data_IF_297528770072
#
_entry.id   IF_297528770072
#
_cell.length_a   1.000
_cell.length_b   1.000
_cell.length_c   1.000
_cell.angle_alpha   90.00
_cell.angle_beta   90.00
_cell.angle_gamma   90.00
#
_symmetry.space_group_name_H-M   'P 1'
#
loop_
_entity.id
_entity.type
_entity.pdbx_description
1 polymer ?
#
# COMPACT_ATOMS: atom_id res chain seq x y z
N UNK A 1 -21.00 -18.97 -24.05
CA UNK A 1 -20.63 -17.53 -23.99
C UNK A 1 -19.00 -17.56 -23.55
N UNK A 2 -18.68 -17.57 -24.69
CA UNK A 2 -17.18 -18.10 -24.31
C UNK A 2 -16.57 -16.76 -24.77
N UNK A 3 -15.54 -16.34 -23.57
CA UNK A 3 -15.15 -14.78 -23.87
C UNK A 3 -13.56 -14.88 -23.74
N UNK A 4 -12.91 -15.02 -25.28
CA UNK A 4 -11.67 -15.28 -25.66
C UNK A 4 -11.02 -13.87 -24.83
N UNK A 5 -9.65 -14.43 -24.32
CA UNK A 5 -8.96 -13.66 -23.75
C UNK A 5 -7.66 -13.24 -24.54
N UNK A 6 -7.91 -12.03 -25.11
CA UNK A 6 -6.42 -12.04 -26.08
C UNK A 6 -5.04 -12.09 -25.30
N UNK A 7 -4.33 -12.46 -25.24
CA UNK A 7 -2.60 -12.46 -25.19
C UNK A 7 -1.75 -11.74 -25.92
N UNK A 8 -2.19 -10.93 -25.80
CA UNK A 8 -1.18 -9.55 -26.85
C UNK A 8 0.45 -9.67 -26.16
N UNK A 9 1.21 -9.90 -26.63
CA UNK A 9 2.64 -10.23 -27.17
C UNK A 9 3.48 -9.36 -25.99
N UNK A 10 4.34 -10.10 -25.10
CA UNK A 10 5.16 -9.55 -24.15
C UNK A 10 6.49 -9.87 -25.24
N UNK A 11 6.98 -8.44 -25.35
CA UNK A 11 8.14 -8.20 -26.09
C UNK A 11 9.60 -8.39 -25.18
N UNK A 12 9.83 -9.64 -25.79
CA UNK A 12 11.13 -10.05 -24.51
C UNK A 12 12.77 -9.82 -25.20
N UNK A 13 13.17 -8.53 -24.32
CA UNK A 13 14.83 -8.52 -24.51
C UNK A 13 15.50 -9.20 -24.36
N UNK A 14 15.82 -10.49 -25.03
CA UNK A 14 16.98 -11.22 -25.24
C UNK A 14 18.69 -10.18 -24.95
N UNK A 15 18.87 -10.11 -24.02
CA UNK A 15 20.36 -10.10 -24.15
C UNK A 15 21.11 -11.43 -25.06
N UNK A 16 21.60 -11.01 -26.15
CA UNK A 16 22.32 -11.66 -26.89
C UNK A 16 24.17 -11.70 -26.53
N UNK A 17 24.42 -12.39 -25.16
CA UNK A 17 26.09 -13.10 -25.08
C UNK A 17 26.64 -13.19 -26.51
N UNK A 18 26.84 -12.51 -27.27
CA UNK A 18 27.80 -14.02 -28.47
C UNK A 18 28.96 -13.77 -28.15
N UNK A 19 29.68 -14.66 -27.67
CA UNK A 19 30.90 -15.09 -27.91
C UNK A 19 31.59 -14.92 -29.18
N UNK A 20 32.70 -14.37 -29.96
CA UNK A 20 33.35 -14.28 -31.37
C UNK A 20 35.07 -14.14 -30.45
N UNK A 21 36.34 -14.82 -30.78
CA UNK A 21 36.39 -15.74 -31.82
C UNK A 21 37.23 -14.74 -32.80
N UNK A 22 38.88 -14.83 -32.39
CA UNK A 22 39.95 -14.24 -33.29
C UNK A 22 40.09 -14.45 -34.92
N UNK A 23 39.64 -12.86 -35.25
CA UNK A 23 40.70 -12.99 -36.55
C UNK A 23 40.99 -11.61 -37.04
N UNK A 24 42.17 -11.05 -37.28
CA UNK A 24 42.81 -10.57 -38.37
C UNK A 24 42.59 -9.11 -38.65
N UNK A 25 43.04 -7.99 -38.68
CA UNK A 25 43.31 -6.95 -39.55
C UNK A 25 42.58 -6.86 -40.90
N UNK A 26 42.20 -5.44 -40.99
CA UNK A 26 43.09 -4.29 -41.43
C UNK A 26 41.57 -3.69 -42.33
N UNK A 27 42.23 -2.51 -42.64
CA UNK A 27 41.11 -0.84 -42.90
C UNK A 27 40.11 -0.23 -42.47
N UNK A 28 40.86 0.86 -41.81
CA UNK A 28 40.47 2.25 -40.97
C UNK A 28 38.99 2.65 -42.28
N UNK A 29 38.03 2.60 -41.82
CA UNK A 29 36.99 3.97 -42.36
C UNK A 29 37.14 5.43 -41.42
N UNK A 30 37.01 6.06 -42.65
CA UNK A 30 36.79 7.66 -42.49
C UNK A 30 35.99 8.13 -41.42
N UNK A 31 36.24 9.50 -40.42
CA UNK A 31 35.33 9.78 -39.52
C UNK A 31 33.46 10.41 -40.63
N UNK A 32 32.66 9.84 -40.11
CA UNK A 32 31.23 9.54 -40.59
C UNK A 32 30.70 11.07 -39.12
N UNK A 33 30.80 12.44 -39.97
CA UNK A 33 29.77 13.35 -39.29
C UNK A 33 28.57 13.01 -39.00
N UNK A 34 28.64 12.71 -37.47
CA UNK A 34 27.43 13.15 -36.65
C UNK A 34 26.62 14.18 -36.54
N UNK A 35 25.21 13.77 -37.64
CA UNK A 35 24.60 14.85 -37.35
C UNK A 35 24.13 14.87 -35.59
N UNK A 36 24.10 16.39 -35.30
CA UNK A 36 23.54 16.88 -33.93
C UNK A 36 22.57 16.17 -33.68
N UNK A 37 21.95 15.08 -32.87
CA UNK A 37 21.08 15.01 -32.42
C UNK A 37 19.51 15.50 -31.99
N UNK A 38 18.60 15.60 -32.66
CA UNK A 38 17.33 16.68 -31.92
C UNK A 38 16.98 16.89 -31.05
N UNK A 39 16.56 17.80 -30.77
CA UNK A 39 16.12 18.52 -28.82
C UNK A 39 15.12 17.33 -29.00
N UNK A 40 14.56 16.28 -28.32
CA UNK A 40 13.51 16.01 -28.08
C UNK A 40 12.39 16.25 -27.33
N UNK A 41 11.59 16.41 -27.99
CA UNK A 41 9.98 16.52 -27.57
C UNK A 41 9.74 16.92 -26.06
N UNK A 42 10.46 17.79 -26.02
CA UNK A 42 9.41 18.11 -24.32
C UNK A 42 8.41 19.59 -24.19
N UNK A 43 8.38 19.69 -25.69
CA UNK A 43 7.49 20.71 -25.60
C UNK A 43 5.41 20.06 -25.36
N UNK A 44 5.52 18.79 -25.99
CA UNK A 44 4.22 18.35 -25.85
C UNK A 44 3.90 17.85 -24.31
N UNK A 45 4.46 17.71 -23.23
CA UNK A 45 3.84 16.93 -22.04
C UNK A 45 3.48 18.51 -20.80
N UNK A 46 4.36 19.57 -21.80
CA UNK A 46 3.40 20.59 -21.09
C UNK A 46 2.05 20.96 -21.64
N UNK A 47 1.83 20.87 -22.66
CA UNK A 47 0.51 21.05 -23.31
C UNK A 47 -0.38 20.50 -22.85
N UNK A 48 -0.16 18.45 -22.38
CA UNK A 48 -0.90 17.64 -21.62
C UNK A 48 -1.46 18.32 -20.16
N UNK A 49 -0.17 18.61 -19.99
CA UNK A 49 -0.48 18.88 -17.95
C UNK A 49 -1.33 19.63 -18.18
N UNK A 50 -1.45 20.78 -18.93
CA UNK A 50 -2.56 22.31 -18.87
C UNK A 50 -3.92 22.10 -19.37
N UNK A 51 -3.86 20.72 -20.32
CA UNK A 51 -5.64 20.59 -20.52
C UNK A 51 -6.35 19.58 -19.27
N UNK A 52 -5.46 18.83 -18.70
CA UNK A 52 -6.19 18.50 -17.71
C UNK A 52 -6.45 19.28 -16.43
N UNK A 53 -5.64 20.13 -16.37
CA UNK A 53 -6.15 21.07 -15.34
C UNK A 53 -6.71 22.31 -14.83
N UNK A 54 -7.27 22.14 -16.80
CA UNK A 54 -8.53 23.34 -17.07
C UNK A 54 -10.15 22.53 -17.35
N UNK A 55 -10.14 21.49 -17.51
CA UNK A 55 -11.16 20.42 -17.54
C UNK A 55 -11.58 19.97 -16.13
N UNK A 56 -11.31 20.47 -14.91
CA UNK A 56 -11.42 20.41 -13.64
C UNK A 56 -11.94 21.50 -12.96
N UNK A 57 -11.84 23.06 -14.00
CA UNK A 57 -12.54 24.24 -13.62
C UNK A 57 -13.88 24.50 -14.17
N UNK A 58 -14.01 23.88 -15.47
CA UNK A 58 -15.27 23.94 -16.59
C UNK A 58 -16.56 23.74 -16.27
N UNK A 59 -16.40 22.68 -15.44
CA UNK A 59 -17.74 21.63 -14.83
C UNK A 59 -18.99 22.04 -13.67
N UNK A 60 -18.50 22.92 -12.81
CA UNK A 60 -19.06 23.52 -12.13
C UNK A 60 -19.70 24.73 -11.60
N UNK A 61 -20.99 24.52 -12.27
CA UNK A 61 -21.80 26.24 -12.29
C UNK A 61 -22.33 25.34 -10.94
N UNK A 62 -22.62 24.27 -10.55
CA UNK A 62 -22.67 23.54 -9.31
C UNK A 62 -22.11 24.01 -8.14
N UNK A 63 -23.15 24.13 -6.89
CA UNK A 63 -22.05 24.43 -5.43
C UNK A 63 -20.92 23.74 -5.19
N UNK A 64 -20.01 24.63 -5.19
CA UNK A 64 -18.59 24.00 -4.54
C UNK A 64 -18.59 22.64 -3.30
N UNK A 65 -18.54 21.42 -3.93
CA UNK A 65 -18.51 20.87 -2.79
C UNK A 65 -17.29 20.89 -1.87
N UNK A 66 -17.59 21.59 -0.67
CA UNK A 66 -17.07 21.60 0.51
C UNK A 66 -15.75 20.45 1.22
N UNK A 67 -16.99 19.58 1.03
CA UNK A 67 -16.28 18.60 2.17
C UNK A 67 -14.95 18.12 2.03
N UNK A 68 -14.47 17.81 2.99
CA UNK A 68 -12.76 17.24 3.31
C UNK A 68 -12.46 16.13 2.51
N UNK A 69 -11.08 16.22 1.25
CA UNK A 69 -10.53 15.46 0.67
C UNK A 69 -10.02 14.17 1.32
N UNK A 70 -10.20 13.39 1.55
CA UNK A 70 -9.42 11.93 1.57
C UNK A 70 -8.72 11.28 0.52
N UNK A 71 -7.64 11.43 0.58
CA UNK A 71 -6.39 10.84 -0.69
C UNK A 71 -5.67 9.55 0.00
N UNK A 72 -6.30 8.39 -0.27
CA UNK A 72 -5.53 7.35 -0.13
C UNK A 72 -4.04 6.65 -0.75
N UNK A 73 -3.13 6.42 -0.46
CA UNK A 73 -2.06 5.98 -1.18
C UNK A 73 -2.94 4.32 -1.30
N UNK A 74 -2.56 3.45 -1.87
CA UNK A 74 -3.22 2.31 -2.61
C UNK A 74 -2.09 1.11 -1.72
N UNK A 75 -0.83 1.19 -2.02
CA UNK A 75 0.03 -0.35 -1.92
C UNK A 75 0.36 -0.16 -0.58
N UNK A 76 0.18 -0.88 0.59
CA UNK A 76 0.30 -0.91 2.01
C UNK A 76 -0.77 0.00 2.97
N UNK A 77 -1.89 0.59 2.15
CA UNK A 77 -2.73 0.98 2.80
C UNK A 77 -4.22 0.39 2.35
N UNK A 78 -4.41 0.31 1.01
CA UNK A 78 -5.99 -0.30 0.79
C UNK A 78 -5.68 -1.61 0.00
N UNK A 79 -4.49 -2.02 -0.44
CA UNK A 79 -3.91 -3.22 -0.92
C UNK A 79 -2.44 -3.34 -0.64
N UNK A 80 -2.24 -5.26 -0.77
CA UNK A 80 -1.08 -5.49 -0.41
C UNK A 80 0.37 -4.74 -1.08
N UNK A 81 1.33 -4.69 -0.36
CA UNK A 81 2.43 -4.35 -1.15
C UNK A 81 2.78 -5.20 -2.02
N UNK A 82 3.13 -4.68 -3.27
CA UNK A 82 3.76 -5.63 -4.02
C UNK A 82 5.11 -6.63 -3.50
N UNK A 83 5.27 -7.34 -3.27
CA UNK A 83 6.13 -8.22 -2.86
C UNK A 83 7.59 -7.88 -3.43
N UNK A 84 8.76 -8.34 -2.65
CA UNK A 84 10.10 -7.69 -2.88
C UNK A 84 10.43 -8.66 -3.83
N UNK A 85 11.01 -8.55 -4.76
CA UNK A 85 11.73 -9.20 -6.01
C UNK A 85 12.56 -10.32 -5.24
N UNK A 86 12.94 -11.27 -4.99
CA UNK A 86 13.17 -12.31 -4.41
C UNK A 86 14.03 -12.60 -5.64
N UNK A 87 15.65 -13.02 -5.79
CA UNK A 87 16.40 -13.07 -6.33
C UNK A 87 16.36 -12.85 -7.75
N UNK A 88 15.74 -11.58 -7.92
CA UNK A 88 15.51 -11.42 -9.62
C UNK A 88 14.53 -12.01 -10.29
N UNK A 89 13.52 -12.50 -9.40
CA UNK A 89 12.30 -12.81 -9.64
C UNK A 89 11.33 -12.25 -9.11
N UNK A 90 10.48 -12.06 -10.05
CA UNK A 90 9.26 -11.25 -9.46
C UNK A 90 8.09 -12.36 -8.39
N UNK A 91 8.23 -12.87 -7.74
CA UNK A 91 7.19 -13.78 -6.72
C UNK A 91 5.55 -12.94 -6.96
N UNK A 92 4.83 -13.62 -7.90
CA UNK A 92 3.81 -13.22 -8.80
C UNK A 92 2.63 -13.66 -7.57
N UNK A 93 2.64 -11.96 -6.23
CA UNK A 93 1.65 -12.20 -5.05
C UNK A 93 0.26 -11.88 -5.88
N UNK A 94 -0.78 -11.94 -6.28
CA UNK A 94 -2.02 -12.01 -6.03
C UNK A 94 -2.61 -10.62 -5.29
N UNK A 95 -2.77 -9.66 -6.01
CA UNK A 95 -2.95 -8.15 -5.57
C UNK A 95 -4.27 -8.65 -4.54
N UNK A 96 -4.22 -8.55 -3.28
CA UNK A 96 -5.05 -8.73 -2.58
C UNK A 96 -5.46 -7.19 -2.04
N UNK A 97 -7.03 -7.18 -1.81
CA UNK A 97 -7.64 -5.78 -0.71
C UNK A 97 -7.85 -5.66 0.49
N UNK A 98 -7.67 -5.20 1.20
CA UNK A 98 -6.98 -4.83 2.70
C UNK A 98 -8.76 -5.27 3.29
N UNK A 99 -8.74 -6.30 4.03
CA UNK A 99 -10.14 -6.19 4.65
C UNK A 99 -11.07 -5.51 5.31
N UNK A 100 -11.77 -5.38 4.99
CA UNK A 100 -12.68 -4.25 5.91
C UNK A 100 -13.05 -3.22 4.56
N UNK A 101 -12.80 -3.07 3.37
CA UNK A 101 -12.71 -2.06 2.40
C UNK A 101 -14.24 -1.31 2.27
N UNK A 102 -14.82 -2.21 2.61
CA UNK A 102 -16.80 -1.40 2.79
C UNK A 102 -16.93 -0.11 3.78
N UNK A 103 -16.32 -0.38 4.70
CA UNK A 103 -15.78 0.73 5.78
C UNK A 103 -15.84 2.16 5.35
N UNK A 104 -14.99 2.09 4.11
CA UNK A 104 -15.11 3.14 3.52
C UNK A 104 -16.18 4.04 2.57
N UNK A 105 -17.69 3.23 2.72
CA UNK A 105 -18.62 3.20 2.50
C UNK A 105 -19.26 4.44 2.90
N UNK A 106 -18.79 4.33 4.67
CA UNK A 106 -19.49 5.26 5.87
C UNK A 106 -18.63 6.53 5.71
N UNK A 107 -17.58 6.93 5.15
CA UNK A 107 -16.92 8.29 4.86
C UNK A 107 -17.62 8.84 3.82
N UNK A 108 -17.74 8.62 2.49
CA UNK A 108 -19.21 9.07 1.45
C UNK A 108 -19.69 10.38 1.67
N UNK A 109 -20.58 9.94 3.37
CA UNK A 109 -21.49 11.27 3.76
C UNK A 109 -20.43 12.45 3.55
N UNK A 110 -19.02 12.44 4.41
CA UNK A 110 -19.23 13.36 5.12
C UNK A 110 -17.42 13.86 4.17
N UNK A 111 -17.62 12.88 3.37
CA UNK A 111 -16.17 13.27 2.84
C UNK A 111 -15.90 12.84 1.18
N UNK A 112 -14.55 13.74 0.44
CA UNK A 112 -14.40 12.76 -0.85
C UNK A 112 -13.33 12.58 -0.55
N UNK A 113 -13.45 10.67 -1.39
CA UNK A 113 -12.40 10.16 -1.46
C UNK A 113 -11.36 10.20 -2.80
N UNK A 114 -10.59 10.14 -2.52
CA UNK A 114 -9.47 9.79 -3.74
C UNK A 114 -8.54 8.79 -3.46
N UNK A 115 -7.55 8.53 -4.64
CA UNK A 115 -6.67 7.74 -4.64
C UNK A 115 -5.05 9.12 -4.81
N UNK A 116 -3.73 8.69 -3.86
CA UNK A 116 -3.01 9.39 -4.39
C UNK A 116 -2.02 8.30 -4.38
N UNK A 117 -1.56 7.85 -5.55
CA UNK A 117 -0.38 6.77 -5.53
C UNK A 117 0.95 7.31 -6.03
N UNK A 118 2.05 6.46 -5.86
CA UNK A 118 3.12 6.62 -6.82
C UNK A 118 3.00 5.53 -7.77
N UNK A 119 2.43 4.93 -7.73
CA UNK A 119 1.89 3.47 -9.01
C UNK A 119 1.89 4.40 -10.20
N UNK A 120 1.99 4.02 -11.59
CA UNK A 120 1.01 3.68 -12.75
C UNK A 120 0.32 3.90 -12.82
N UNK A 121 -0.45 4.48 -14.00
CA UNK A 121 -1.83 4.50 -14.16
C UNK A 121 -2.55 2.84 -13.73
N UNK A 122 -1.86 1.86 -14.81
CA UNK A 122 -2.15 0.50 -15.28
C UNK A 122 -2.13 -0.24 -13.98
N UNK A 123 -1.40 0.01 -12.89
CA UNK A 123 -1.59 -0.60 -11.76
C UNK A 123 -2.65 -0.11 -10.67
N UNK A 124 -2.93 1.09 -10.67
CA UNK A 124 -4.09 1.63 -9.84
C UNK A 124 -5.21 1.41 -10.59
N UNK A 125 -5.17 1.03 -12.01
CA UNK A 125 -6.47 0.29 -12.68
C UNK A 125 -7.17 -0.86 -11.75
N UNK A 126 -5.71 -1.55 -12.10
CA UNK A 126 -6.04 -2.90 -11.54
C UNK A 126 -6.26 -2.95 -10.20
N UNK A 127 -5.82 -2.29 -9.39
CA UNK A 127 -6.22 -2.04 -8.21
C UNK A 127 -7.39 -1.54 -7.37
N UNK A 128 -8.20 -0.75 -8.28
CA UNK A 128 -8.92 -0.26 -8.18
C UNK A 128 -10.40 -1.15 -8.82
N UNK A 129 -10.15 -1.70 -10.12
CA UNK A 129 -11.18 -3.18 -10.58
C UNK A 129 -11.08 -4.34 -9.19
N UNK A 130 -10.39 -4.53 -8.56
CA UNK A 130 -10.57 -5.46 -7.63
C UNK A 130 -11.22 -4.91 -6.50
N UNK A 131 -10.67 -3.74 -6.24
CA UNK A 131 -11.57 -3.33 -4.94
C UNK A 131 -13.43 -3.09 -5.61
N UNK A 132 -13.70 -2.63 -6.55
CA UNK A 132 -14.71 -2.44 -7.25
C UNK A 132 -15.49 -3.90 -7.19
N UNK A 133 -14.60 -5.01 -7.47
CA UNK A 133 -15.24 -6.46 -7.38
C UNK A 133 -15.36 -7.23 -6.15
N UNK A 134 -14.34 -6.49 -5.38
CA UNK A 134 -14.92 -6.88 -3.71
C UNK A 134 -16.39 -6.39 -3.27
N UNK A 135 -16.33 -4.86 -3.64
CA UNK A 135 -17.34 -4.27 -3.23
C UNK A 135 -19.01 -5.12 -3.69
N UNK A 136 -18.62 -5.25 -4.87
CA UNK A 136 -19.75 -5.91 -6.11
C UNK A 136 -20.12 -7.46 -5.51
N UNK A 137 -18.70 -8.35 -5.04
CA UNK A 137 -19.27 -9.10 -4.15
C UNK A 137 -20.03 -9.07 -2.88
N UNK A 138 -19.82 -8.40 -1.87
CA UNK A 138 -20.64 -7.79 -0.83
C UNK A 138 -21.96 -7.23 -0.74
N UNK A 139 -22.08 -6.86 -2.12
CA UNK A 139 -23.43 -6.43 -2.42
C UNK A 139 -24.41 -7.80 -3.17
N UNK A 140 -23.81 -8.55 -3.52
CA UNK A 140 -24.52 -9.70 -3.80
C UNK A 140 -25.14 -10.48 -1.95
N UNK A 141 -24.20 -10.42 -0.96
CA UNK A 141 -24.20 -10.31 0.33
C UNK A 141 -24.90 -9.49 1.09
N UNK A 142 -25.55 -8.48 0.35
CA UNK A 142 -26.85 -7.83 1.30
C UNK A 142 -26.22 -6.88 1.92
N UNK A 143 -24.84 -6.51 1.15
CA UNK A 143 -23.98 -4.72 2.14
C UNK A 143 -24.65 -3.93 0.88
N UNK A 144 -24.89 -2.41 1.37
CA UNK A 144 -25.70 -1.42 0.18
C UNK A 144 -24.05 -0.94 0.02
N UNK A 145 -24.12 -1.22 -1.38
CA UNK A 145 -23.00 -0.86 -2.03
C UNK A 145 -23.75 0.31 -3.28
N UNK A 146 -23.44 1.82 -2.97
CA UNK A 146 -23.47 2.35 -4.09
C UNK A 146 -23.25 2.46 -5.62
N UNK A 147 -23.96 2.61 -6.67
CA UNK A 147 -23.74 2.18 -8.04
C UNK A 147 -22.37 3.71 -8.57
N UNK A 148 -22.36 4.55 -7.81
CA UNK A 148 -21.17 5.18 -7.85
C UNK A 148 -19.83 4.93 -7.56
N UNK A 149 -18.97 5.78 -8.49
CA UNK A 149 -17.50 5.07 -7.51
C UNK A 149 -17.00 5.24 -6.43
N UNK A 150 -16.41 4.64 -5.89
CA UNK A 150 -15.79 5.02 -4.17
C UNK A 150 -14.84 6.46 -4.22
N UNK A 151 -13.90 5.97 -5.19
CA UNK A 151 -13.01 7.27 -5.35
C UNK A 151 -13.01 8.04 -6.50
N UNK A 152 -13.25 9.49 -6.15
CA UNK A 152 -13.86 10.83 -6.98
C UNK A 152 -12.17 11.26 -7.80
N UNK A 153 -11.87 11.24 -7.04
CA UNK A 153 -9.76 11.66 -6.96
C UNK A 153 -8.88 11.01 -7.78
N UNK A 154 -8.67 10.83 -8.69
CA UNK A 154 -7.55 9.58 -8.81
C UNK A 154 -6.24 10.11 -9.33
N UNK A 155 -4.92 10.16 -8.55
CA UNK A 155 -3.72 10.48 -8.83
C UNK A 155 -2.80 9.74 -8.53
N UNK A 156 -1.95 9.70 -9.97
CA UNK A 156 -1.28 8.65 -10.00
C UNK A 156 0.30 9.23 -10.04
N UNK A 157 1.54 8.31 -10.78
CA UNK A 157 2.95 8.85 -10.69
C UNK A 157 3.19 9.77 -11.33
N UNK A 158 2.12 10.09 -12.00
CA UNK A 158 2.97 11.57 -12.76
C UNK A 158 2.57 12.35 -12.11
N UNK A 159 1.63 12.56 -11.59
CA UNK A 159 1.01 13.45 -10.34
C UNK A 159 2.05 13.49 -9.29
N UNK A 160 3.53 12.55 -9.41
CA UNK A 160 4.44 13.08 -8.41
C UNK A 160 5.20 13.62 -8.33
N UNK A 161 5.96 14.44 -7.39
CA UNK A 161 7.35 14.86 -7.66
C UNK A 161 8.53 14.00 -7.26
N UNK A 162 9.55 13.96 -8.21
CA UNK A 162 11.13 13.17 -7.57
C UNK A 162 11.00 13.84 -6.77
N UNK A 163 11.87 12.64 -5.73
CA UNK A 163 12.36 13.14 -4.21
C UNK A 163 13.51 13.90 -4.18
N UNK A 164 14.42 14.80 -3.75
CA UNK A 164 14.92 15.82 -4.19
C UNK A 164 16.43 15.61 -2.82
N UNK A 165 15.56 15.05 -2.19
CA UNK A 165 16.78 14.51 -0.08
C UNK A 165 16.40 12.78 -0.31
N UNK A 166 16.42 12.16 -1.40
CA UNK A 166 16.45 10.72 -1.31
C UNK A 166 17.91 10.10 -0.86
N UNK A 167 18.95 10.85 -1.12
CA UNK A 167 20.10 10.17 -0.32
C UNK A 167 20.29 10.33 0.67
N UNK A 168 19.50 11.77 1.63
CA UNK A 168 19.35 11.42 3.02
C UNK A 168 18.55 10.63 3.67
N UNK A 169 18.06 9.56 3.15
CA UNK A 169 17.08 8.51 3.87
C UNK A 169 17.20 7.26 3.79
N UNK A 170 17.65 6.83 4.65
CA UNK A 170 17.46 4.80 5.17
C UNK A 170 17.31 4.41 4.01
N UNK A 171 17.76 3.91 2.64
CA UNK A 171 17.12 3.32 1.92
C UNK A 171 16.34 3.47 0.71
N UNK A 172 16.34 5.10 0.88
CA UNK A 172 15.83 6.03 -0.31
C UNK A 172 16.90 5.90 -1.57
N UNK A 173 15.81 5.83 -2.86
CA UNK A 173 16.31 5.56 -4.14
C UNK A 173 16.39 7.13 -5.15
N UNK A 174 16.51 6.88 -6.01
CA UNK A 174 17.12 8.22 -6.75
C UNK A 174 15.24 8.23 -7.69
N UNK A 175 14.62 6.73 -8.01
CA UNK A 175 13.47 7.27 -8.18
C UNK A 175 12.44 7.43 -7.10
N UNK A 176 12.88 7.79 -6.13
CA UNK A 176 11.77 7.82 -5.23
C UNK A 176 11.23 9.18 -5.27
N UNK A 177 10.06 9.11 -5.10
CA UNK A 177 9.18 10.19 -4.80
C UNK A 177 7.90 11.25 -3.89
N UNK A 178 7.63 12.35 -4.15
CA UNK A 178 6.92 12.80 -3.15
C UNK A 178 5.04 13.02 -3.93
N UNK A 179 4.34 13.66 -3.08
CA UNK A 179 3.33 13.76 -3.26
C UNK A 179 2.98 15.15 -3.11
N UNK A 180 2.82 16.02 -3.72
CA UNK A 180 3.09 17.88 -3.78
C UNK A 180 1.63 17.85 -3.90
N UNK A 181 0.69 18.11 -2.78
CA UNK A 181 -0.55 18.16 -2.62
C UNK A 181 -0.92 19.56 -3.07
N UNK A 182 -0.04 21.21 -2.40
CA UNK A 182 -0.11 22.17 -2.92
C UNK A 182 0.36 22.74 -4.26
N UNK A 183 0.75 21.98 -4.91
CA UNK A 183 1.29 21.65 -6.57
C UNK A 183 -0.23 21.37 -7.49
N UNK A 184 -0.98 20.34 -7.18
CA UNK A 184 -2.06 20.00 -7.59
C UNK A 184 -3.08 21.13 -7.35
N UNK A 185 -3.10 22.50 -6.43
CA UNK A 185 -4.38 23.32 -6.29
C UNK A 185 -5.24 22.91 -5.35
N UNK A 186 -4.50 21.88 -4.06
CA UNK A 186 -5.53 21.27 -2.84
C UNK A 186 -5.44 22.38 -2.07
N UNK A 187 -6.40 22.41 -1.65
CA UNK A 187 -7.14 23.27 -0.17
C UNK A 187 -5.95 22.45 0.99
N UNK A 188 -5.11 23.33 1.60
CA UNK A 188 -3.96 22.25 2.72
C UNK A 188 -5.18 22.09 4.24
N UNK A 189 -5.90 22.77 3.98
CA UNK A 189 -6.66 23.49 5.51
C UNK A 189 -8.05 22.11 5.02
N UNK A 190 -8.62 21.28 4.02
CA UNK A 190 -9.29 20.91 3.54
C UNK A 190 -8.64 19.39 3.08
N UNK A 191 -7.68 19.07 3.12
CA UNK A 191 -7.24 17.91 2.66
C UNK A 191 -6.24 17.32 3.21
N UNK A 192 -6.00 15.71 3.58
CA UNK A 192 -5.35 14.72 3.79
C UNK A 192 -4.96 13.46 3.33
N UNK A 193 -3.77 13.63 3.01
CA UNK A 193 -2.78 12.29 2.31
C UNK A 193 -3.04 11.24 3.21
N UNK A 194 -3.38 9.99 3.17
CA UNK A 194 -3.49 8.81 4.27
C UNK A 194 -2.62 8.13 3.27
N UNK A 195 -1.50 7.52 4.00
CA UNK A 195 -0.25 7.16 3.73
C UNK A 195 0.60 6.46 4.80
N UNK A 196 1.02 5.15 4.01
CA UNK A 196 1.65 4.43 5.23
C UNK A 196 3.47 4.73 5.17
N UNK A 197 4.32 6.02 4.32
CA UNK A 197 5.03 5.92 3.97
C UNK A 197 5.70 7.43 4.11
N UNK A 198 6.22 8.17 5.16
CA UNK A 198 5.95 9.18 5.92
C UNK A 198 6.45 10.00 4.63
N UNK A 199 7.58 9.86 3.90
CA UNK A 199 8.83 10.16 3.05
C UNK A 199 7.86 10.61 1.95
N UNK A 200 6.86 10.36 1.60
CA UNK A 200 5.90 10.74 0.36
C UNK A 200 5.22 11.80 0.82
N UNK A 201 5.45 12.73 1.58
CA UNK A 201 5.03 14.25 2.25
C UNK A 201 5.95 14.83 1.12
N UNK A 202 5.63 16.18 1.11
CA UNK A 202 6.39 17.51 0.71
C UNK A 202 7.01 18.19 2.31
N UNK A 203 7.99 19.05 1.71
CA UNK A 203 8.59 19.60 2.86
C UNK A 203 7.63 20.74 3.40
N UNK A 204 7.06 21.15 4.69
CA UNK A 204 6.08 22.06 4.85
C UNK A 204 5.04 21.42 4.35
N UNK A 205 4.50 20.66 3.95
CA UNK A 205 2.89 19.71 4.11
C UNK A 205 2.76 18.42 4.86
N UNK A 206 4.01 18.28 5.75
CA UNK A 206 3.92 17.37 6.35
C UNK A 206 1.90 16.65 7.82
N UNK A 207 2.21 18.01 7.79
CA UNK A 207 0.85 18.14 8.77
C UNK A 207 0.30 17.39 7.77
N UNK A 208 -0.33 17.94 6.59
CA UNK A 208 -1.56 16.83 6.13
C UNK A 208 -1.00 15.29 5.93
N UNK A 209 -0.73 15.33 6.00
CA UNK A 209 -0.24 13.35 6.35
C UNK A 209 -0.82 12.71 7.48
N UNK A 210 -1.69 11.60 7.08
CA UNK A 210 -2.28 10.62 8.13
C UNK A 210 -1.20 9.59 7.61
N UNK A 211 -0.51 9.10 9.07
CA UNK A 211 0.06 8.27 9.16
C UNK A 211 -0.10 7.02 9.35
N UNK A 212 -0.81 5.96 8.34
CA UNK A 212 -1.25 4.69 8.49
C UNK A 212 -0.21 3.37 8.90
N UNK A 213 -0.59 2.52 9.58
CA UNK A 213 0.67 1.58 9.34
C UNK A 213 0.58 0.58 8.46
N UNK A 214 1.73 -0.10 8.16
CA UNK A 214 1.57 -0.59 7.11
C UNK A 214 0.32 -2.28 6.92
N UNK A 215 0.01 -2.20 6.12
CA UNK A 215 -0.93 -3.43 5.81
C UNK A 215 -0.13 -4.21 5.17
N UNK A 216 0.29 -5.74 5.83
CA UNK A 216 0.82 -7.05 5.42
C UNK A 216 0.01 -8.21 5.02
N UNK A 217 -0.64 -8.68 4.58
CA UNK A 217 -1.52 -9.69 4.05
C UNK A 217 -1.13 -11.00 5.11
N UNK A 218 0.12 -10.60 5.80
CA UNK A 218 0.34 -12.01 6.38
C UNK A 218 1.71 -11.31 7.50
N UNK A 219 0.92 -10.99 9.15
CA UNK A 219 0.10 -11.37 9.49
C UNK A 219 -1.27 -10.49 9.35
N UNK A 220 -2.51 -11.11 9.00
CA UNK A 220 -3.71 -9.96 8.32
C UNK A 220 -4.20 -9.17 9.75
N UNK A 221 -4.01 -7.92 9.48
CA UNK A 221 -4.79 -6.89 10.76
C UNK A 221 -5.71 -6.71 9.77
N UNK A 222 -7.23 -7.13 10.69
CA UNK A 222 -8.25 -6.94 9.61
C UNK A 222 -9.17 -6.06 10.75
N UNK A 223 -8.11 -5.44 11.61
CA UNK A 223 -8.63 -4.29 12.71
C UNK A 223 -8.73 -2.67 12.30
N UNK A 224 -7.60 -2.11 11.55
CA UNK A 224 -7.11 -1.26 11.33
C UNK A 224 -7.46 -0.12 10.87
N UNK A 225 -8.76 -0.77 9.25
CA UNK A 225 -9.44 -0.14 8.15
C UNK A 225 -10.43 0.34 9.03
N UNK A 226 -11.24 -0.22 10.15
CA UNK A 226 -12.22 0.08 10.62
C UNK A 226 -11.90 1.11 11.82
N UNK A 227 -10.94 0.87 12.55
CA UNK A 227 -10.37 1.64 13.79
C UNK A 227 -10.34 2.94 12.84
N UNK A 228 -9.27 3.39 11.83
CA UNK A 228 -9.11 4.34 10.76
C UNK A 228 -10.69 5.07 10.59
N UNK A 229 -11.42 4.48 10.03
CA UNK A 229 -13.03 4.77 9.61
C UNK A 229 -13.25 5.61 10.48
N UNK A 230 -13.39 5.10 11.87
CA UNK A 230 -14.12 5.04 12.87
C UNK A 230 -13.55 6.93 13.63
N UNK A 231 -12.33 6.36 13.47
CA UNK A 231 -11.58 7.69 13.61
C UNK A 231 -11.75 9.23 13.26
N UNK A 232 -11.56 8.88 11.79
CA UNK A 232 -11.98 9.93 10.28
C UNK A 232 -13.28 10.57 11.04
N UNK A 233 -14.43 9.41 11.14
CA UNK A 233 -15.67 10.10 11.23
C UNK A 233 -16.22 11.05 12.61
N UNK A 234 -15.36 10.71 13.19
CA UNK A 234 -15.15 11.16 14.84
C UNK A 234 -14.30 12.37 14.91
N UNK A 235 -13.46 13.05 14.17
CA UNK A 235 -12.15 13.86 14.47
C UNK A 235 -12.53 14.88 13.36
N UNK A 236 -12.40 14.88 12.07
CA UNK A 236 -12.32 15.10 10.97
C UNK A 236 -13.50 16.85 10.47
N UNK A 237 -14.69 16.13 10.65
CA UNK A 237 -16.05 16.48 10.11
C UNK A 237 -16.47 18.11 10.98
N UNK A 238 -16.22 18.73 10.40
CA UNK A 238 -16.89 20.11 10.67
C UNK A 238 -15.96 20.98 11.15
N UNK A 239 -14.45 20.37 10.76
CA UNK A 239 -12.75 21.47 11.16
C UNK A 239 -12.74 22.10 9.60
N UNK A 240 -12.26 23.26 9.83
CA UNK A 240 -11.65 24.53 9.33
C UNK A 240 -10.45 23.73 9.12
N UNK A 241 -9.11 23.27 9.84
CA UNK A 241 -8.55 23.03 9.64
C UNK A 241 -8.03 22.01 9.82
N UNK A 242 -7.77 20.49 9.10
CA UNK A 242 -7.58 19.14 9.13
C UNK A 242 -6.51 18.46 9.87
N UNK A 243 -4.96 19.25 9.69
CA UNK A 243 -3.98 19.29 10.18
C UNK A 243 -3.33 18.72 11.28
N UNK A 244 -4.30 19.17 12.65
CA UNK A 244 -4.15 18.80 14.24
C UNK A 244 -4.83 17.43 13.96
N UNK A 245 -5.94 17.31 13.29
CA UNK A 245 -6.86 16.30 13.52
C UNK A 245 -6.04 15.01 12.69
N UNK A 246 -5.89 14.98 11.58
CA UNK A 246 -4.71 14.05 11.19
C UNK A 246 -3.70 13.19 11.88
N UNK A 247 -3.00 13.87 12.72
CA UNK A 247 -1.66 13.01 14.13
C UNK A 247 -2.64 12.81 14.88
N UNK A 248 -3.68 12.98 15.32
CA UNK A 248 -4.52 12.50 16.41
C UNK A 248 -4.90 11.80 16.13
N UNK A 249 -5.43 11.55 14.71
CA UNK A 249 -5.88 10.25 14.30
C UNK A 249 -4.64 9.54 14.11
N UNK A 250 -3.46 9.47 13.74
CA UNK A 250 -2.78 8.64 13.99
C UNK A 250 -1.70 8.43 14.90
N UNK A 251 -2.32 9.06 16.01
CA UNK A 251 -1.54 8.64 17.20
C UNK A 251 -2.91 7.31 18.35
N UNK A 252 -4.07 7.91 17.76
CA UNK A 252 -5.48 6.79 17.79
C UNK A 252 -5.15 5.15 17.60
N UNK A 253 -4.80 5.38 16.01
CA UNK A 253 -4.27 3.95 15.57
C UNK A 253 -3.42 3.51 15.59
N UNK A 254 -2.10 3.85 16.14
CA UNK A 254 -1.28 3.43 17.04
C UNK A 254 -1.46 2.97 18.44
N UNK A 255 -1.83 3.47 19.00
CA UNK A 255 -2.84 3.29 20.70
C UNK A 255 -3.65 2.38 20.52
N UNK A 256 -4.50 2.13 19.13
CA UNK A 256 -5.29 0.70 19.25
C UNK A 256 -4.34 -0.27 19.09
N UNK A 257 -3.68 -0.34 17.91
CA UNK A 257 -2.81 -1.43 17.78
C UNK A 257 -1.90 -1.80 19.19
N UNK A 258 -1.43 -0.75 19.88
CA UNK A 258 -0.70 -1.17 21.05
C UNK A 258 -1.52 -1.92 22.44
N UNK A 259 -2.88 -1.26 22.58
CA UNK A 259 -3.95 -1.70 23.45
C UNK A 259 -3.84 -3.35 22.96
N UNK A 260 -4.38 -3.64 21.27
CA UNK A 260 -4.65 -4.65 21.01
C UNK A 260 -3.69 -6.19 20.70
N UNK A 261 -2.42 -4.93 20.70
CA UNK A 261 -1.38 -6.56 20.44
C UNK A 261 0.19 -6.45 21.11
N UNK A 262 -0.38 -5.53 22.19
CA UNK A 262 0.93 -5.32 23.05
C UNK A 262 2.21 -4.15 22.67
N UNK A 263 2.96 -3.95 23.33
CA UNK A 263 4.40 -3.33 22.59
C UNK A 263 4.95 -3.25 21.72
N UNK A 264 4.75 -4.51 21.35
CA UNK A 264 5.81 -5.24 20.49
C UNK A 264 5.19 -4.94 18.66
N UNK A 265 4.00 -4.28 19.14
CA UNK A 265 2.53 -4.29 17.69
C UNK A 265 3.21 -2.50 17.18
N UNK A 266 3.99 -1.21 17.93
CA UNK A 266 4.60 -0.51 17.27
C UNK A 266 4.55 -0.66 15.79
N UNK A 267 3.78 0.39 15.05
CA UNK A 267 4.17 0.32 13.48
C UNK A 267 5.49 0.43 13.18
N UNK A 268 6.47 -0.03 12.68
CA UNK A 268 7.65 0.39 11.87
C UNK A 268 7.80 1.54 11.30
N UNK A 269 6.80 2.22 10.24
CA UNK A 269 6.58 3.26 9.46
C UNK A 269 6.20 3.99 9.78
N UNK A 270 5.78 4.42 11.17
CA UNK A 270 5.02 5.51 11.94
C UNK A 270 6.05 6.19 13.21
N UNK A 271 6.86 7.23 12.86
CA UNK A 271 7.65 7.73 13.88
C UNK A 271 6.73 7.96 15.56
N UNK A 272 7.45 7.15 16.39
CA UNK A 272 7.02 7.33 17.59
C UNK A 272 7.93 7.45 18.66
N UNK A 273 7.48 8.32 19.19
CA UNK A 273 8.71 8.13 20.72
C UNK A 273 8.17 9.00 21.78
N UNK A 274 8.53 8.16 22.94
CA UNK A 274 8.01 8.47 24.47
C UNK A 274 6.14 9.40 24.31
N UNK A 275 5.85 7.67 23.67
CA UNK A 275 3.99 7.44 23.48
C UNK A 275 3.53 8.43 22.55
N UNK A 276 3.97 9.46 21.49
CA UNK A 276 3.64 9.93 20.72
C UNK A 276 4.11 9.66 18.84
N UNK A 277 2.89 9.76 18.59
CA UNK A 277 3.82 10.07 17.16
C UNK A 277 4.19 11.63 17.34
N UNK A 278 5.02 11.42 15.78
CA UNK A 278 6.36 12.66 16.02
C UNK A 278 6.11 13.20 14.21
N UNK A 279 5.35 12.78 13.53
CA UNK A 279 5.39 13.30 12.00
C UNK A 279 4.67 14.51 11.57
N UNK A 280 5.11 15.41 11.27
CA UNK A 280 4.67 16.59 10.38
C UNK A 280 3.51 17.36 11.78
N UNK A 281 4.24 17.34 13.01
CA UNK A 281 3.62 17.90 14.29
C UNK A 281 4.44 18.43 15.41
N UNK A 282 5.06 19.43 15.33
CA UNK A 282 6.13 19.89 16.57
C UNK A 282 5.50 19.42 17.69
N UNK A 283 6.04 19.95 18.57
CA UNK A 283 5.87 18.57 20.03
C UNK A 283 4.61 19.38 21.07
N UNK A 284 4.36 20.97 20.61
CA UNK A 284 3.06 21.44 20.92
C UNK A 284 2.11 21.38 20.14
N UNK A 285 2.02 20.47 18.78
CA UNK A 285 0.73 20.67 17.53
C UNK A 285 -0.01 19.77 18.27
N UNK A 286 -0.25 18.55 18.87
CA UNK A 286 -0.81 17.35 19.56
C UNK A 286 -1.68 18.19 20.26
N UNK A 287 -3.00 18.75 20.10
CA UNK A 287 -4.31 18.87 20.79
C UNK A 287 -4.49 17.80 22.20
N UNK A 288 -3.81 17.98 23.00
CA UNK A 288 -4.24 16.80 24.45
C UNK A 288 -5.74 16.41 24.09
N UNK A 289 -6.34 17.55 23.80
CA UNK A 289 -8.19 16.74 23.80
C UNK A 289 -8.21 16.54 22.77
N UNK A 290 -7.78 16.30 21.55
CA UNK A 290 -7.93 15.30 20.54
C UNK A 290 -7.40 13.92 20.31
N UNK A 291 -6.04 14.26 21.32
CA UNK A 291 -5.92 12.78 21.55
C UNK A 291 -6.68 12.04 22.26
N UNK A 292 -7.15 12.38 23.40
CA UNK A 292 -7.92 11.68 24.16
C UNK A 292 -9.41 11.61 23.80
N UNK A 293 -9.86 12.63 22.81
CA UNK A 293 -10.60 11.97 21.54
C UNK A 293 -10.48 10.92 20.85
N UNK A 294 -9.78 10.58 20.28
CA UNK A 294 -8.95 9.65 19.20
C UNK A 294 -8.69 8.28 20.63
N UNK A 295 -8.31 8.23 21.92
CA UNK A 295 -8.15 6.98 22.73
C UNK A 295 -9.60 6.74 22.93
N UNK A 296 -10.65 7.59 23.31
CA UNK A 296 -11.90 7.08 23.43
C UNK A 296 -12.65 6.17 22.05
N UNK A 297 -12.33 6.90 21.15
CA UNK A 297 -13.07 6.46 19.96
C UNK A 297 -12.37 5.09 19.72
N UNK A 298 -11.14 5.05 20.00
CA UNK A 298 -10.63 3.65 20.07
C UNK A 298 -11.30 2.47 20.90
N UNK A 299 -11.46 3.20 22.17
CA UNK A 299 -12.16 2.24 23.02
C UNK A 299 -13.32 1.66 22.80
N UNK A 300 -14.31 2.86 22.26
CA UNK A 300 -15.39 3.04 21.61
C UNK A 300 -15.86 1.60 20.31
N UNK A 301 -14.74 1.62 19.84
CA UNK A 301 -14.32 1.08 18.41
C UNK A 301 -14.42 -0.73 18.88
N UNK A 302 -13.67 -0.81 19.68
CA UNK A 302 -13.05 -2.17 19.87
C UNK A 302 -14.53 -2.82 20.83
N UNK A 303 -15.14 -2.29 21.67
CA UNK A 303 -16.54 -2.43 22.72
C UNK A 303 -17.22 -3.14 21.61
N UNK A 304 -17.51 -2.25 20.36
CA UNK A 304 -18.75 -2.65 19.17
C UNK A 304 -18.15 -4.10 18.40
N UNK A 305 -16.82 -4.14 17.85
CA UNK A 305 -15.98 -4.77 17.54
C UNK A 305 -16.10 -6.66 18.28
N UNK A 306 -15.98 -6.41 19.74
CA UNK A 306 -16.46 -7.33 20.51
C UNK A 306 -17.67 -8.31 21.22
N UNK A 307 -18.17 -7.07 20.55
CA UNK A 307 -20.04 -7.29 20.74
C UNK A 307 -20.48 -8.10 19.41
N UNK A 308 -19.73 -8.07 18.19
CA UNK A 308 -19.88 -8.27 16.75
C UNK A 308 -19.05 -9.69 16.78
N UNK A 309 -18.05 -9.57 17.44
CA UNK A 309 -17.42 -11.49 17.29
C UNK A 309 -17.77 -11.99 18.58
N UNK A 310 -18.02 -11.99 19.36
CA UNK A 310 -18.82 -12.84 20.49
C UNK A 310 -19.98 -13.86 19.84
N UNK A 311 -20.40 -13.62 18.46
CA UNK A 311 -21.45 -14.36 17.87
C UNK A 311 -20.56 -15.05 16.93
N UNK A 312 -19.32 -14.95 16.76
CA UNK A 312 -18.72 -15.64 15.64
C UNK A 312 -17.83 -17.51 16.09
N UNK A 313 -17.69 -17.17 17.51
CA UNK A 313 -16.69 -18.39 18.04
C UNK A 313 -15.28 -18.79 17.87
N UNK A 314 -14.60 -17.72 17.43
CA UNK A 314 -13.02 -17.98 16.69
C UNK A 314 -12.13 -17.41 17.76
N UNK A 315 -10.80 -18.47 18.24
CA UNK A 315 -9.98 -17.82 19.44
C UNK A 315 -9.30 -17.04 18.85
N UNK A 316 -8.88 -16.19 19.64
CA UNK A 316 -8.35 -14.69 19.21
C UNK A 316 -7.02 -15.09 20.16
N UNK A 317 -6.49 -15.65 21.05
CA UNK A 317 -4.73 -15.97 21.32
C UNK A 317 -3.93 -16.14 20.20
N UNK A 318 -4.05 -17.11 19.47
CA UNK A 318 -3.19 -17.68 18.39
C UNK A 318 -2.72 -16.39 17.46
N UNK A 319 -3.67 -15.32 17.20
CA UNK A 319 -3.40 -14.33 16.17
C UNK A 319 -2.59 -13.55 16.85
N UNK A 320 -2.81 -12.60 18.13
CA UNK A 320 -1.96 -11.99 18.81
C UNK A 320 -0.35 -12.51 19.04
N UNK A 321 -0.16 -13.35 19.34
CA UNK A 321 1.04 -13.82 18.74
C UNK A 321 1.95 -14.04 17.09
N UNK A 322 0.93 -14.45 16.64
CA UNK A 322 1.80 -14.09 15.26
C UNK A 322 1.73 -12.57 14.70
N UNK A 323 1.11 -11.92 15.20
CA UNK A 323 1.29 -10.30 14.95
C UNK A 323 2.45 -9.57 15.41
N UNK A 324 2.95 -10.36 16.96
CA UNK A 324 4.00 -9.40 17.47
C UNK A 324 5.31 -10.23 16.92
N UNK A 325 5.76 -11.65 16.30
CA UNK A 325 6.49 -12.61 15.80
C UNK A 325 6.85 -11.59 14.21
N UNK A 326 5.87 -10.94 13.21
CA UNK A 326 5.78 -10.94 11.96
C UNK A 326 6.04 -9.42 12.27
N UNK A 327 5.75 -8.39 13.08
CA UNK A 327 6.43 -7.08 13.66
C UNK A 327 7.90 -7.36 13.93
N UNK A 328 8.30 -7.90 14.48
CA UNK A 328 9.68 -8.54 14.83
C UNK A 328 10.55 -9.08 13.62
N UNK A 329 10.00 -9.55 12.88
CA UNK A 329 10.69 -10.49 11.36
C UNK A 329 10.68 -8.76 10.95
N UNK A 330 9.43 -8.02 10.41
CA UNK A 330 9.56 -6.99 9.54
C UNK A 330 10.81 -6.18 10.09
N UNK A 331 11.16 -5.85 11.42
CA UNK A 331 11.86 -4.95 11.97
C UNK A 331 13.58 -5.53 11.77
N UNK A 332 13.60 -6.67 11.71
CA UNK A 332 14.78 -7.30 11.49
C UNK A 332 15.28 -7.13 10.21
N UNK A 333 13.80 -7.10 9.66
CA UNK A 333 14.38 -7.24 8.05
C UNK A 333 14.75 -5.82 7.50
N UNK A 334 14.45 -4.86 7.99
CA UNK A 334 14.14 -3.37 8.03
C UNK A 334 16.01 -2.99 8.49
N UNK A 335 16.46 -3.66 9.85
CA UNK A 335 17.82 -3.32 10.33
C UNK A 335 18.83 -3.96 9.89
N UNK A 336 18.55 -5.52 8.93
CA UNK A 336 19.53 -6.19 7.94
C UNK A 336 19.55 -5.17 7.35
N UNK A 337 18.65 -4.24 6.12
CA UNK A 337 18.75 -3.17 4.84
C UNK A 337 19.44 -2.14 5.52
N UNK A 338 19.77 -1.47 6.56
CA UNK A 338 20.25 -0.70 7.05
C UNK A 338 21.83 -0.80 7.61
N UNK A 339 21.76 -1.67 7.74
CA UNK A 339 23.34 -2.39 7.95
C UNK A 339 24.29 -2.49 6.42
N UNK A 340 23.69 -2.62 5.70
CA UNK A 340 24.28 -3.07 4.40
C UNK A 340 25.02 -4.37 4.44
N UNK A 341 24.23 -5.24 5.23
CA UNK A 341 24.77 -6.53 5.04
C UNK A 341 23.84 -7.35 3.77
N UNK A 342 24.62 -7.20 2.68
CA UNK A 342 24.67 -8.31 1.95
C UNK A 342 24.54 -9.98 2.47
N UNK A 343 23.37 -10.52 2.82
CA UNK A 343 23.34 -11.54 2.63
C UNK A 343 24.02 -12.42 1.13
N UNK A 344 25.68 -12.92 1.68
CA UNK A 344 25.92 -14.12 0.71
C UNK A 344 25.07 -15.08 0.83
N UNK A 345 24.78 -15.13 -0.84
CA UNK A 345 24.11 -16.96 -0.95
C UNK A 345 25.28 -17.81 -0.40
N UNK A 346 24.55 -18.74 0.18
CA UNK A 346 25.79 -19.99 0.27
C UNK A 346 26.00 -20.83 -1.01
N UNK A 347 27.32 -20.89 -1.08
CA UNK A 347 28.04 -21.26 -2.36
C UNK A 347 27.45 -22.35 -2.86
N UNK A 348 27.24 -22.53 -4.35
CA UNK A 348 27.11 -23.94 -5.13
C UNK A 348 27.14 -25.44 -4.47
N UNK A 349 28.00 -25.45 -3.79
CA UNK A 349 28.67 -26.50 -2.71
C UNK A 349 28.29 -26.82 -1.40
N UNK A 350 27.50 -25.50 -1.18
CA UNK A 350 27.12 -26.02 -0.08
C UNK A 350 25.69 -26.68 0.09
N UNK A 351 25.02 -26.57 -0.82
CA UNK A 351 23.34 -26.97 -1.70
C UNK A 351 23.77 -28.52 -1.71
N UNK A 352 24.50 -28.82 -1.83
CA UNK A 352 24.96 -30.58 -2.68
C UNK A 352 25.20 -30.88 -1.31
N UNK A 353 25.68 -30.39 0.09
CA UNK A 353 25.78 -31.36 1.22
C UNK A 353 24.34 -31.80 1.91
N UNK A 354 23.52 -30.37 1.87
CA UNK A 354 22.13 -30.59 2.60
C UNK A 354 20.95 -31.79 1.95
N UNK A 355 21.05 -31.84 0.78
CA UNK A 355 20.74 -32.82 0.05
C UNK A 355 20.56 -34.45 0.50
N UNK A 356 21.78 -34.82 0.91
CA UNK A 356 22.50 -36.13 1.31
C UNK A 356 21.31 -36.79 2.47
N UNK A 357 21.54 -35.90 3.72
CA UNK A 357 21.25 -36.06 4.73
C UNK A 357 19.54 -36.26 4.88
N UNK A 358 18.73 -36.16 4.11
CA UNK A 358 17.08 -36.13 4.07
C UNK A 358 16.78 -37.59 3.38
N UNK A 359 17.48 -38.85 3.91
CA UNK A 359 16.87 -39.87 3.35
C UNK A 359 16.74 -41.36 4.04
N UNK A 360 15.96 -41.17 5.35
CA UNK A 360 16.17 -41.84 6.35
C UNK A 360 14.88 -41.72 7.04
N UNK A 361 13.84 -42.35 6.50
CA UNK A 361 12.61 -42.26 7.52
C UNK A 361 11.14 -42.73 7.22
N UNK A 362 10.79 -43.91 7.82
CA UNK A 362 10.26 -44.67 7.63
C UNK A 362 9.00 -45.14 7.33
N UNK A 363 8.67 -46.12 6.39
CA UNK A 363 7.13 -46.08 5.64
C UNK A 363 6.26 -47.31 7.21
N UNK A 364 5.31 -45.96 7.33
CA UNK A 364 3.62 -46.86 7.87
C UNK A 364 2.92 -47.09 6.81
N UNK A 365 2.75 -48.65 6.94
CA UNK A 365 1.92 -48.96 6.38
C UNK A 365 0.55 -49.62 7.04
N UNK A 366 -0.56 -49.01 6.84
CA UNK A 366 -1.92 -49.31 7.48
C UNK A 366 -2.67 -50.02 5.96
N UNK A 367 -3.72 -51.16 6.47
CA UNK A 367 -4.57 -51.46 5.06
C UNK A 367 -5.63 -50.62 5.08
N UNK A 368 -5.97 -50.85 4.16
CA UNK A 368 -7.50 -51.02 3.47
C UNK A 368 -7.74 -52.21 3.66
N UNK A 369 -9.17 -52.13 4.56
CA UNK A 369 -10.56 -53.01 4.43
C UNK A 369 -11.69 -52.83 3.42
N UNK A 370 -12.28 -53.90 3.06
CA UNK A 370 -13.24 -53.69 1.70
C UNK A 370 -14.55 -53.55 1.62
N UNK A 371 -14.46 -52.95 0.96
CA UNK A 371 -16.52 -52.91 0.13
C UNK A 371 -17.12 -52.52 0.63
N UNK A 372 -18.13 -51.64 -0.02
CA UNK A 372 -19.51 -51.50 0.27
C UNK A 372 -20.07 -50.95 -1.56
N UNK A 373 -20.52 -52.42 -1.93
CA UNK A 373 -21.13 -51.20 -3.38
C UNK A 373 -22.14 -52.53 -3.58
N UNK A 374 -23.20 -51.52 -4.03
CA UNK A 374 -24.66 -52.32 -4.44
C UNK A 374 -25.67 -51.76 -2.94
N UNK A 375 -26.67 -51.20 -3.87
CA UNK A 375 -27.83 -50.92 -4.48
C UNK A 375 -28.81 -49.92 -4.43
N UNK A 376 -28.92 -49.62 -5.76
CA UNK A 376 -30.01 -50.15 -6.28
C UNK A 376 -29.85 -48.98 -7.62
N UNK A 377 -29.97 -50.17 -8.91
CA UNK A 377 -29.88 -49.85 -10.13
C UNK A 377 -29.32 -50.69 -11.27
N UNK A 378 -30.70 -51.91 -11.05
CA UNK A 378 -30.22 -52.92 -11.65
C UNK A 378 -29.71 -54.43 -11.39
#
# INVERSE_FOLDING_TARGET
MDEDYDLEDYVSYKYAGGVVGERAVDHAPAPHHREPAQPAQQHDRRHQQQEHQHNHRRHHGGKRDDRILLLFDLNGVLTDHTAPRMEGRSIRRDHVVRPHIECLLALREHFRLGIYSSAMRHTIDRALALVRSNLLAMRRQGVEVPDAPLFEVIMHRDHCAPDLHWRQRPGGKEWSTVKPLARHGLDLARCVLVDNDWHKSVKGEEANMLLVPDWLQEPVSNADLPVLVHLLLRLLPGRADVRPAAAAVSQGLVHARLARFGPGAQPINIPYTDGRVTHGVGPDGLEPGLVAAAVKAVEEAAGDAAAASGASGAPAAGLVATHAAAAQAARAACDRRADGQVVQAPSRVDRAAAQQTAVGGQWWTEPLGPRYHERLGW
#
